data_IF_114735864893
#
_entry.id   IF_114735864893
#
_cell.length_a   1.000
_cell.length_b   1.000
_cell.length_c   1.000
_cell.angle_alpha   90.00
_cell.angle_beta   90.00
_cell.angle_gamma   90.00
#
_symmetry.space_group_name_H-M   'P 1'
#
loop_
_entity.id
_entity.type
_entity.pdbx_description
1 polymer ?
#
# COMPACT_ATOMS: atom_id res chain seq x y z
N UNK A 1 8.16 -5.90 -15.84
CA UNK A 1 7.83 -5.60 -15.09
C UNK A 1 7.52 -4.09 -15.23
N UNK A 2 6.30 -3.53 -14.57
CA UNK A 2 5.92 -1.63 -15.28
C UNK A 2 6.65 -0.64 -14.74
N UNK A 3 7.44 -0.58 -13.61
CA UNK A 3 8.60 -0.11 -13.54
C UNK A 3 10.09 -0.42 -13.72
N UNK A 4 10.75 0.63 -13.93
CA UNK A 4 12.84 0.33 -13.71
C UNK A 4 13.07 0.05 -12.32
N UNK A 5 13.86 -0.45 -12.24
CA UNK A 5 14.51 -1.12 -10.58
C UNK A 5 14.78 0.10 -10.05
N UNK A 6 15.01 1.40 -10.33
CA UNK A 6 15.26 2.31 -9.27
C UNK A 6 13.93 3.00 -8.69
N UNK A 7 12.88 2.85 -9.54
CA UNK A 7 11.75 3.86 -8.72
C UNK A 7 10.73 2.73 -8.34
N UNK A 8 11.00 1.24 -8.07
CA UNK A 8 10.31 1.23 -6.93
C UNK A 8 11.55 0.30 -5.84
N UNK A 9 11.27 1.05 -4.57
CA UNK A 9 12.18 0.25 -3.28
C UNK A 9 11.02 -0.26 -2.68
N UNK A 10 11.54 -1.82 -2.21
CA UNK A 10 11.15 -2.52 -1.08
C UNK A 10 11.93 -2.67 0.00
N UNK A 11 11.43 -1.82 1.34
CA UNK A 11 12.38 -2.36 2.48
C UNK A 11 11.21 -3.28 3.01
N UNK A 12 12.58 -4.18 4.24
CA UNK A 12 11.92 -5.34 4.72
C UNK A 12 12.64 -5.09 6.10
N UNK A 13 11.78 -4.62 7.29
CA UNK A 13 11.68 -4.60 8.98
C UNK A 13 11.18 -5.81 9.66
N UNK A 14 11.79 -6.76 9.79
CA UNK A 14 11.59 -7.26 11.02
C UNK A 14 11.81 -7.79 12.53
N UNK A 15 11.16 -8.02 13.40
CA UNK A 15 11.49 -7.34 14.74
C UNK A 15 10.37 -8.39 15.80
N UNK A 16 10.71 -8.10 17.25
CA UNK A 16 10.11 -8.83 17.75
C UNK A 16 9.01 -7.84 18.44
N UNK A 17 7.22 -7.77 18.39
CA UNK A 17 6.70 -7.27 18.60
C UNK A 17 6.29 -6.52 20.30
N UNK A 18 5.56 -5.77 21.03
CA UNK A 18 4.93 -5.90 22.31
C UNK A 18 4.51 -6.94 22.47
N UNK A 19 3.53 -7.98 21.78
CA UNK A 19 3.06 -9.13 22.16
C UNK A 19 4.36 -10.37 22.25
N UNK A 20 5.46 -10.08 21.93
CA UNK A 20 6.68 -11.09 21.93
C UNK A 20 6.67 -12.02 20.63
N UNK A 21 5.98 -11.72 20.03
CA UNK A 21 5.82 -12.43 18.76
C UNK A 21 6.84 -11.50 17.41
N UNK A 22 7.44 -12.70 16.70
CA UNK A 22 7.96 -12.15 15.84
C UNK A 22 7.24 -11.32 14.21
N UNK A 23 7.69 -10.30 14.01
CA UNK A 23 6.62 -9.61 13.31
C UNK A 23 7.26 -8.92 12.35
N UNK A 24 7.26 -9.13 11.08
CA UNK A 24 8.09 -8.60 9.59
C UNK A 24 6.76 -7.89 9.03
N UNK A 25 7.03 -6.79 8.66
CA UNK A 25 6.47 -5.50 7.93
C UNK A 25 7.49 -5.21 6.09
N UNK A 26 6.67 -4.71 5.28
CA UNK A 26 7.53 -4.81 3.86
C UNK A 26 6.74 -3.23 3.56
N UNK A 27 7.78 -2.23 3.13
CA UNK A 27 7.63 -0.95 3.07
C UNK A 27 7.64 -0.89 1.38
N UNK A 28 6.79 -0.63 0.44
CA UNK A 28 6.82 -0.07 -0.79
C UNK A 28 6.71 1.25 -0.95
N UNK A 29 7.51 1.47 -1.78
CA UNK A 29 7.64 3.04 -2.46
C UNK A 29 7.88 3.08 -3.51
N UNK A 30 7.03 3.73 -4.04
CA UNK A 30 6.95 4.19 -5.73
C UNK A 30 7.65 5.66 -5.75
N UNK A 31 8.21 6.15 -6.81
CA UNK A 31 8.72 7.00 -7.07
C UNK A 31 7.01 7.34 -7.87
N UNK A 32 6.67 8.56 -7.64
CA UNK A 32 4.87 8.94 -8.18
C UNK A 32 5.21 8.95 -9.69
N UNK A 33 5.95 9.71 -10.63
CA UNK A 33 6.31 10.07 -11.61
C UNK A 33 6.34 8.38 -12.69
N UNK A 34 6.62 7.49 -11.94
CA UNK A 34 6.69 6.26 -11.90
C UNK A 34 5.15 5.70 -12.21
N UNK A 35 4.51 6.16 -11.78
CA UNK A 35 2.73 6.21 -11.27
C UNK A 35 2.22 6.40 -12.59
N UNK A 36 2.74 7.18 -13.11
CA UNK A 36 2.05 7.94 -14.74
C UNK A 36 1.69 6.90 -16.05
N UNK A 37 2.73 6.11 -16.14
CA UNK A 37 2.49 4.84 -17.07
C UNK A 37 1.12 4.13 -17.06
N UNK A 38 0.84 3.96 -15.85
CA UNK A 38 0.01 2.97 -15.31
C UNK A 38 -1.35 3.74 -15.18
N UNK A 39 -1.54 4.79 -15.23
CA UNK A 39 -2.52 5.71 -15.00
C UNK A 39 -2.85 6.26 -13.56
N UNK A 40 -1.81 5.79 -12.59
CA UNK A 40 -2.01 5.68 -11.13
C UNK A 40 -1.29 7.08 -10.20
N UNK A 41 -1.14 8.20 -11.24
CA UNK A 41 -0.57 9.52 -10.97
C UNK A 41 -1.55 10.00 -10.13
N UNK A 42 -1.44 11.13 -8.81
CA UNK A 42 -2.14 11.22 -8.28
C UNK A 42 -2.89 12.91 -9.20
N UNK A 43 -2.36 13.06 -9.68
CA UNK A 43 -2.55 14.42 -10.78
C UNK A 43 -3.13 13.89 -12.25
N UNK A 44 -3.23 12.28 -12.20
CA UNK A 44 -3.97 11.84 -13.04
C UNK A 44 -5.33 11.74 -13.23
N UNK A 45 -6.55 11.93 -14.33
CA UNK A 45 -7.87 11.58 -13.91
C UNK A 45 -8.19 10.30 -13.45
N UNK A 46 -7.26 9.50 -14.31
CA UNK A 46 -7.49 7.84 -13.97
C UNK A 46 -7.43 7.44 -12.87
N UNK A 47 -6.64 7.67 -11.90
CA UNK A 47 -6.42 7.48 -10.42
C UNK A 47 -7.56 8.21 -9.16
N UNK A 48 -8.30 8.85 -10.19
CA UNK A 48 -9.26 8.87 -9.09
C UNK A 48 -10.37 7.92 -9.25
N UNK A 49 -10.80 7.04 -8.05
CA UNK A 49 -12.06 6.11 -7.60
C UNK A 49 -13.12 6.64 -7.88
N UNK A 50 -13.89 6.64 -9.45
CA UNK A 50 -15.04 7.34 -9.22
C UNK A 50 -16.25 6.36 -9.20
N UNK A 51 -15.62 5.14 -8.91
CA UNK A 51 -17.01 4.16 -8.75
C UNK A 51 -17.22 4.05 -7.27
N UNK A 52 -18.46 3.79 -6.87
CA UNK A 52 -19.14 3.53 -6.15
C UNK A 52 -18.44 2.71 -4.74
N UNK A 53 -18.38 3.23 -3.61
CA UNK A 53 -17.73 2.43 -2.69
C UNK A 53 -18.25 1.01 -3.03
N UNK A 54 -17.02 0.02 -2.18
CA UNK A 54 -17.27 -1.40 -2.29
C UNK A 54 -18.39 -1.93 -1.39
N UNK A 55 -19.12 -2.68 -1.52
CA UNK A 55 -20.18 -3.43 0.05
C UNK A 55 -19.11 -3.26 0.85
N UNK A 56 -20.07 -2.58 2.27
CA UNK A 56 -19.23 -2.78 3.87
C UNK A 56 -18.18 -4.27 3.89
N UNK A 57 -18.97 -5.48 3.34
CA UNK A 57 -18.89 -6.57 3.88
C UNK A 57 -17.36 -7.27 3.03
N UNK A 58 -17.07 -6.69 1.74
CA UNK A 58 -16.28 -6.80 1.18
C UNK A 58 -14.85 -5.78 1.68
N UNK A 59 -15.17 -4.73 2.06
CA UNK A 59 -14.08 -3.71 3.03
C UNK A 59 -13.47 -4.49 4.24
N UNK A 60 -14.33 -4.64 5.02
CA UNK A 60 -14.57 -5.33 6.17
C UNK A 60 -12.69 -6.16 6.73
N UNK A 61 -12.22 -6.76 5.53
CA UNK A 61 -11.38 -7.17 6.12
C UNK A 61 -10.22 -6.38 6.24
N UNK A 62 -10.17 -5.77 5.01
CA UNK A 62 -8.89 -4.60 5.01
C UNK A 62 -9.13 -3.35 5.97
N UNK A 63 -10.26 -2.67 6.53
CA UNK A 63 -10.69 -2.38 7.23
C UNK A 63 -9.70 -2.58 8.44
N UNK A 64 -10.01 -3.47 8.70
CA UNK A 64 -9.11 -4.53 10.34
C UNK A 64 -8.35 -4.40 10.12
N UNK A 65 -7.69 -4.65 9.02
CA UNK A 65 -6.29 -4.73 8.93
C UNK A 65 -5.34 -3.65 8.99
N UNK A 66 -6.30 -2.34 8.78
CA UNK A 66 -5.53 -1.10 8.75
C UNK A 66 -5.55 -0.72 10.19
N UNK A 67 -6.69 -1.19 10.91
CA UNK A 67 -6.98 -0.63 12.64
C UNK A 67 -5.71 -1.59 13.19
N UNK A 68 -5.54 -3.04 12.88
CA UNK A 68 -4.33 -3.78 13.37
C UNK A 68 -2.88 -3.23 13.24
N UNK A 69 -2.66 -2.35 12.78
CA UNK A 69 -1.27 -2.05 12.16
C UNK A 69 -1.60 -0.46 12.55
N UNK A 70 -1.45 0.19 13.21
CA UNK A 70 -1.21 1.88 13.79
C UNK A 70 -0.06 1.38 13.50
N UNK A 71 0.29 2.81 12.30
CA UNK A 71 1.42 3.29 12.08
C UNK A 71 2.19 3.66 13.26
N UNK A 72 3.51 2.97 13.43
CA UNK A 72 4.64 3.03 14.73
C UNK A 72 5.77 1.93 13.78
#
# INVERSE_FOLDING_TARGET
MPFAGERIRCDLACGIGADGHWRGRYAVRVDADALRTLGLHPDQPSSVITAPSPPRWWRAAAERNAERHPGG
#
